data_IF_791272461309
#
_entry.id   IF_791272461309
#
_cell.length_a   1.000
_cell.length_b   1.000
_cell.length_c   1.000
_cell.angle_alpha   90.00
_cell.angle_beta   90.00
_cell.angle_gamma   90.00
#
_symmetry.space_group_name_H-M   'P 1'
#
loop_
_entity.id
_entity.type
_entity.pdbx_description
1 polymer ?
#
# COMPACT_ATOMS: atom_id res chain seq x y z
N UNK A 1 -7.09 -3.70 17.98
CA UNK A 1 -6.26 -4.74 18.05
C UNK A 1 -6.14 -4.96 16.07
N UNK A 2 -5.32 -5.07 15.35
CA UNK A 2 -4.93 -4.50 13.37
C UNK A 2 -5.23 -6.25 13.76
N UNK A 3 -4.97 -5.95 12.07
CA UNK A 3 -4.87 -7.65 11.69
C UNK A 3 -4.25 -6.63 10.50
N UNK A 4 -2.71 -7.46 10.44
CA UNK A 4 -2.09 -6.70 9.12
C UNK A 4 -1.39 -8.03 8.29
N UNK A 5 -1.31 -7.92 6.63
CA UNK A 5 -1.28 -9.15 5.98
C UNK A 5 0.13 -8.53 5.58
N UNK A 6 1.40 -9.33 5.58
CA UNK A 6 2.53 -9.03 5.30
C UNK A 6 2.30 -9.73 4.14
N UNK A 7 3.53 -9.83 3.07
CA UNK A 7 3.71 -9.85 1.77
C UNK A 7 5.09 -10.47 2.26
N UNK A 8 5.81 -11.88 2.23
CA UNK A 8 7.32 -12.22 3.07
C UNK A 8 8.03 -12.28 1.07
N UNK A 9 8.20 -10.86 0.71
CA UNK A 9 9.00 -11.14 -0.85
C UNK A 9 9.91 -12.86 -1.01
N UNK A 10 10.38 -12.69 -0.16
CA UNK A 10 11.34 -14.05 0.07
C UNK A 10 11.06 -15.48 0.23
N UNK A 11 9.89 -15.90 0.63
CA UNK A 11 9.23 -16.88 0.66
C UNK A 11 8.20 -17.21 0.07
N UNK A 12 7.90 -15.89 -0.82
CA UNK A 12 6.69 -15.75 -1.51
C UNK A 12 5.21 -16.37 -1.11
N UNK A 13 5.13 -15.56 0.47
CA UNK A 13 4.14 -16.23 1.57
C UNK A 13 3.60 -14.83 1.54
N UNK A 14 2.22 -14.86 1.80
CA UNK A 14 1.08 -14.04 2.83
C UNK A 14 1.61 -14.43 4.12
N UNK A 15 1.57 -13.72 4.83
CA UNK A 15 1.68 -13.91 6.99
C UNK A 15 1.18 -12.51 7.47
N UNK A 16 0.20 -13.58 8.58
CA UNK A 16 -1.01 -12.51 9.53
C UNK A 16 -0.33 -12.34 10.41
N UNK A 17 -0.56 -10.86 10.94
CA UNK A 17 -0.28 -10.69 12.43
C UNK A 17 -0.94 -10.04 13.14
N UNK A 18 -1.16 -9.75 14.17
CA UNK A 18 -2.31 -8.87 15.07
C UNK A 18 -1.65 -8.27 15.82
N UNK A 19 -1.87 -6.69 15.96
CA UNK A 19 -1.08 -6.17 16.76
C UNK A 19 -1.75 -4.51 17.39
N UNK A 20 -1.81 -4.70 18.47
CA UNK A 20 -2.02 -2.94 18.81
C UNK A 20 -1.63 -2.03 18.53
N UNK A 21 -1.96 -0.86 18.71
CA UNK A 21 -1.71 0.28 17.99
C UNK A 21 -0.18 1.04 18.35
N UNK A 22 0.13 0.73 19.50
CA UNK A 22 1.35 1.16 20.05
C UNK A 22 2.41 0.05 19.89
N UNK A 23 2.11 -1.06 19.12
CA UNK A 23 2.81 -1.92 19.36
C UNK A 23 3.65 -1.52 17.67
N UNK A 24 5.22 -2.01 17.55
CA UNK A 24 5.77 -2.48 16.95
C UNK A 24 5.09 -2.81 15.30
N UNK A 25 5.10 -2.11 13.76
CA UNK A 25 5.13 -2.70 12.62
C UNK A 25 5.53 -4.48 12.63
N UNK A 26 4.95 -5.03 12.03
CA UNK A 26 5.74 -6.49 12.06
C UNK A 26 7.22 -6.43 10.99
N UNK A 27 8.28 -6.96 11.01
CA UNK A 27 9.48 -6.77 10.14
C UNK A 27 10.14 -5.43 10.62
N UNK A 28 9.73 -4.04 11.88
CA UNK A 28 10.19 -3.29 11.81
C UNK A 28 11.11 -3.58 12.86
N UNK A 29 12.36 -4.00 12.63
CA UNK A 29 13.24 -4.42 13.91
C UNK A 29 14.07 -3.74 14.52
N UNK A 30 14.15 -2.43 14.04
CA UNK A 30 14.46 -0.85 14.91
C UNK A 30 13.47 -0.57 15.66
N UNK A 31 12.14 -0.96 15.94
CA UNK A 31 10.74 -0.48 16.45
C UNK A 31 11.00 0.83 16.35
N UNK A 32 11.14 1.69 14.97
CA UNK A 32 10.65 3.05 14.72
C UNK A 32 9.25 3.47 14.04
N UNK A 33 8.33 2.34 13.56
CA UNK A 33 7.19 2.66 12.97
C UNK A 33 6.09 1.63 14.07
N UNK A 34 5.01 2.58 14.67
CA UNK A 34 4.29 1.44 14.96
C UNK A 34 3.28 1.42 14.66
N UNK A 35 2.35 0.40 14.70
CA UNK A 35 0.51 0.48 14.10
C UNK A 35 -0.14 1.60 13.49
N UNK A 36 -0.24 2.61 14.61
CA UNK A 36 -0.71 3.83 15.06
C UNK A 36 -0.29 4.87 14.09
N UNK A 37 1.08 5.01 13.93
CA UNK A 37 1.91 5.92 13.02
C UNK A 37 1.58 4.98 11.09
N UNK A 38 1.56 3.60 10.98
CA UNK A 38 1.52 3.28 9.93
C UNK A 38 0.17 3.52 9.23
N UNK A 39 -1.05 3.35 9.86
CA UNK A 39 -2.14 3.41 9.98
C UNK A 39 -2.85 4.80 9.64
N UNK A 40 -2.11 5.70 10.47
CA UNK A 40 -2.36 6.94 10.44
C UNK A 40 -3.71 7.18 10.59
N UNK A 41 -4.59 8.21 9.71
CA UNK A 41 -5.68 8.12 9.17
C UNK A 41 -6.71 6.97 9.03
N UNK A 42 -6.54 6.17 8.68
CA UNK A 42 -7.02 5.04 7.80
C UNK A 42 -8.17 4.80 9.06
N UNK A 43 -9.49 3.98 8.89
CA UNK A 43 -10.30 3.90 9.68
C UNK A 43 -10.34 2.33 9.78
N UNK A 44 -9.90 1.70 9.05
CA UNK A 44 -9.73 0.07 8.52
C UNK A 44 -8.81 -0.33 10.21
N UNK A 45 -9.41 -1.79 10.22
CA UNK A 45 -8.94 -2.45 11.15
C UNK A 45 -7.65 -3.48 10.60
N UNK A 46 -7.79 -3.66 9.39
CA UNK A 46 -7.17 -4.68 8.64
C UNK A 46 -5.56 -3.38 7.40
N UNK A 47 -4.71 -3.88 7.57
CA UNK A 47 -3.62 -3.18 6.85
C UNK A 47 -2.67 -4.31 6.52
N UNK A 48 -2.06 -3.73 5.62
CA UNK A 48 -1.41 -4.43 4.67
C UNK A 48 0.05 -3.78 4.29
N UNK A 49 1.17 -4.26 3.97
CA UNK A 49 2.33 -4.76 3.50
C UNK A 49 3.50 -5.49 2.79
N UNK A 50 4.71 -5.54 2.79
CA UNK A 50 5.98 -6.34 2.85
C UNK A 50 7.11 -5.98 3.46
N UNK A 51 7.31 -7.04 3.39
CA UNK A 51 8.76 -7.31 4.56
C UNK A 51 10.06 -6.45 3.67
N UNK A 52 9.85 -6.69 2.46
CA UNK A 52 10.97 -5.38 1.68
C UNK A 52 11.07 -4.13 2.42
N UNK A 53 9.13 -3.30 2.12
CA UNK A 53 9.07 -2.23 2.93
C UNK A 53 9.35 -1.95 3.96
N UNK A 54 9.39 -2.65 5.12
CA UNK A 54 9.63 -2.39 6.06
C UNK A 54 11.21 -2.89 6.31
N UNK A 55 11.91 -3.60 5.81
CA UNK A 55 13.31 -3.53 5.68
C UNK A 55 13.89 -2.01 4.65
N UNK A 56 13.35 -1.60 3.82
CA UNK A 56 13.79 0.13 3.40
C UNK A 56 13.56 0.73 4.93
N UNK A 57 12.09 0.69 5.25
CA UNK A 57 12.54 1.88 6.25
C UNK A 57 13.55 1.97 7.44
N UNK A 58 13.93 -0.03 8.00
CA UNK A 58 14.43 0.00 8.87
C UNK A 58 16.06 0.83 8.37
N UNK A 59 16.44 0.05 7.06
CA UNK A 59 17.95 0.58 6.77
C UNK A 59 17.57 2.31 6.86
N UNK A 60 16.45 2.73 6.08
CA UNK A 60 16.57 4.82 6.08
C UNK A 60 16.67 4.97 7.53
N UNK A 61 15.64 4.23 8.56
CA UNK A 61 15.64 4.99 9.72
C UNK A 61 17.51 5.08 10.40
N UNK A 62 17.82 3.72 10.16
CA UNK A 62 19.40 3.86 10.50
C UNK A 62 20.33 4.70 9.99
N UNK A 63 20.56 4.69 8.62
CA UNK A 63 21.10 5.57 7.86
C UNK A 63 20.55 7.53 8.00
N UNK A 64 19.08 7.77 8.55
CA UNK A 64 19.11 9.17 8.64
C UNK A 64 19.20 9.41 10.04
N UNK A 65 19.28 8.34 11.25
CA UNK A 65 20.17 8.90 12.46
C UNK A 65 19.01 9.30 13.43
N UNK A 66 17.93 10.03 12.98
CA UNK A 66 17.18 10.91 14.22
C UNK A 66 15.70 9.99 13.86
N UNK A 67 14.38 10.44 14.63
CA UNK A 67 12.93 10.46 14.61
C UNK A 67 12.58 10.82 13.24
N UNK A 68 11.71 10.31 12.74
CA UNK A 68 10.86 10.43 11.28
C UNK A 68 9.75 10.67 11.87
N UNK A 69 8.65 12.00 11.78
CA UNK A 69 7.61 12.00 11.66
C UNK A 69 6.96 11.44 10.73
N UNK A 70 5.93 10.08 10.42
CA UNK A 70 4.98 9.60 9.96
C UNK A 70 3.56 10.29 9.66
N UNK A 71 3.31 11.06 8.76
CA UNK A 71 2.47 11.73 8.94
C UNK A 71 1.23 11.15 7.90
N UNK A 72 1.44 9.85 6.89
CA UNK A 72 0.55 9.70 6.45
C UNK A 72 1.47 8.04 5.84
N UNK A 73 0.76 6.87 6.03
CA UNK A 73 1.37 5.47 4.99
C UNK A 73 0.53 4.67 4.56
N UNK A 74 -0.19 4.44 5.10
CA UNK A 74 -1.70 3.42 4.14
C UNK A 74 -2.98 4.28 4.65
N UNK A 75 -3.90 3.80 3.31
CA UNK A 75 -5.34 3.76 3.23
C UNK A 75 -5.47 2.43 2.85
N UNK A 76 -6.66 1.91 3.39
CA UNK A 76 -7.81 1.30 2.01
C UNK A 76 -7.73 2.25 0.33
N UNK A 77 -8.31 1.54 -0.75
CA UNK A 77 -8.62 2.34 -1.92
C UNK A 77 -10.09 3.45 -1.31
N UNK A 78 -11.02 2.43 -0.56
CA UNK A 78 -12.47 2.95 -0.72
C UNK A 78 -12.21 4.34 0.30
N UNK A 79 -11.17 4.00 0.84
CA UNK A 79 -10.97 5.20 2.09
C UNK A 79 -10.64 7.16 1.33
N UNK A 80 -9.99 6.41 0.25
CA UNK A 80 -9.59 7.95 -1.23
C UNK A 80 -8.21 8.34 -0.28
N UNK A 81 -8.25 9.44 -0.60
CA UNK A 81 -7.24 10.66 0.05
C UNK A 81 -6.24 10.92 -1.12
N UNK A 82 -5.64 9.57 -1.59
CA UNK A 82 -4.69 9.89 -2.54
C UNK A 82 -5.13 9.44 -4.31
N UNK A 83 -4.08 9.74 -5.41
CA UNK A 83 -4.46 9.73 -6.38
C UNK A 83 -5.12 7.89 -6.86
N UNK A 84 -5.52 7.52 -8.06
CA UNK A 84 -6.20 6.23 -8.39
C UNK A 84 -5.19 5.18 -8.10
N UNK A 85 -3.80 5.42 -8.70
CA UNK A 85 -2.91 4.31 -8.27
C UNK A 85 -1.62 4.56 -7.34
N UNK A 86 -2.50 4.99 -6.60
CA UNK A 86 -1.01 5.86 -5.41
C UNK A 86 -0.72 4.22 -4.47
N UNK A 87 0.63 4.07 -4.27
CA UNK A 87 1.68 3.23 -3.18
C UNK A 87 0.62 3.07 -1.90
N UNK A 88 0.39 4.19 -1.66
CA UNK A 88 -0.23 4.28 0.00
C UNK A 88 -1.41 3.47 -0.23
N UNK A 89 -2.10 2.72 -1.00
CA UNK A 89 -3.10 1.59 -1.26
C UNK A 89 -2.24 0.36 -1.27
N UNK A 90 -0.81 0.17 -1.78
CA UNK A 90 -0.19 -1.05 -1.64
C UNK A 90 0.05 -0.95 0.10
N UNK A 91 0.46 0.04 0.77
CA UNK A 91 1.20 -0.06 1.95
C UNK A 91 2.64 -0.22 1.90
N UNK A 92 3.21 0.69 0.64
CA UNK A 92 4.34 0.51 0.44
C UNK A 92 5.24 2.29 0.39
N UNK A 93 4.37 3.19 0.67
CA UNK A 93 4.81 3.96 0.48
C UNK A 93 4.68 5.36 2.25
N UNK A 94 5.03 6.30 2.08
CA UNK A 94 5.22 7.18 3.19
C UNK A 94 5.40 8.33 2.88
N UNK A 95 4.73 9.56 3.46
CA UNK A 95 4.42 10.93 3.15
C UNK A 95 4.90 11.10 4.77
N UNK A 96 6.23 11.82 4.54
CA UNK A 96 7.09 11.95 6.14
C UNK A 96 7.46 13.70 6.50
N UNK A 97 7.44 13.88 7.10
CA UNK A 97 8.61 15.34 7.88
C UNK A 97 7.73 16.75 7.75
N UNK A 98 6.09 16.17 7.93
CA UNK A 98 5.39 17.46 8.22
C UNK A 98 5.63 18.62 9.20
N UNK A 99 6.29 17.94 10.24
CA UNK A 99 6.60 18.51 11.68
C UNK A 99 7.56 19.37 11.18
N UNK A 100 8.63 19.36 10.23
CA UNK A 100 9.76 19.84 9.71
C UNK A 100 9.43 20.99 8.92
N UNK A 101 10.64 22.37 9.05
CA UNK A 101 10.60 23.70 7.92
C UNK A 101 10.84 22.95 6.51
N UNK A 102 11.08 24.16 5.81
CA UNK A 102 10.96 23.56 4.42
C UNK A 102 12.80 23.00 4.07
N UNK A 103 13.75 23.57 4.95
CA UNK A 103 15.06 23.24 5.10
C UNK A 103 15.08 21.74 5.37
N UNK A 104 14.61 21.61 6.35
CA UNK A 104 14.62 20.14 7.17
C UNK A 104 14.18 18.87 6.16
N UNK A 105 12.83 19.22 5.35
CA UNK A 105 12.32 18.25 4.40
C UNK A 105 13.09 18.11 3.35
N UNK A 106 13.81 19.55 2.84
CA UNK A 106 14.76 19.06 1.67
C UNK A 106 16.13 18.11 2.28
N UNK A 107 16.57 18.58 3.64
CA UNK A 107 17.94 17.54 4.05
C UNK A 107 17.28 16.36 3.77
N UNK A 108 15.59 15.72 4.47
CA UNK A 108 15.10 14.40 4.92
C UNK A 108 15.19 13.91 3.42
N UNK A 109 14.29 14.79 2.49
CA UNK A 109 14.44 14.11 0.91
C UNK A 109 15.71 14.09 0.10
N UNK A 110 16.47 14.93 0.75
CA UNK A 110 18.10 14.63 -0.06
C UNK A 110 19.08 13.76 0.28
N UNK A 111 18.54 13.09 1.78
CA UNK A 111 19.55 11.81 2.17
C UNK A 111 18.53 10.86 1.94
N UNK A 112 16.84 10.75 1.70
CA UNK A 112 16.11 9.70 1.22
C UNK A 112 16.77 9.17 -0.11
N UNK A 113 16.90 10.54 -1.27
CA UNK A 113 17.48 10.03 -2.85
C UNK A 113 19.00 9.76 -2.47
N UNK A 114 19.93 10.08 -1.89
CA UNK A 114 20.93 9.53 -1.55
C UNK A 114 21.42 8.25 -1.19
N UNK A 115 20.40 7.39 -0.41
CA UNK A 115 20.71 6.71 0.52
C UNK A 115 20.51 5.40 -0.63
N UNK A 116 20.14 5.36 -2.04
CA UNK A 116 19.19 4.33 -2.59
C UNK A 116 18.13 3.46 -1.71
N UNK A 117 18.39 3.55 -0.41
CA UNK A 117 17.08 2.50 -0.12
C UNK A 117 15.74 2.19 -0.78
N UNK A 118 15.11 3.78 -1.56
CA UNK A 118 14.03 4.04 -1.69
C UNK A 118 13.78 3.53 -3.29
N UNK A 119 12.86 2.50 -3.89
CA UNK A 119 12.86 2.83 -5.29
C UNK A 119 12.01 3.96 -6.10
N UNK A 120 11.64 4.75 -5.14
CA UNK A 120 11.43 6.53 -5.79
C UNK A 120 11.32 7.40 -4.47
N UNK A 121 11.72 8.09 -4.76
CA UNK A 121 11.89 9.51 -4.09
C UNK A 121 11.28 10.59 -4.48
N UNK A 122 10.31 11.75 -4.31
CA UNK A 122 9.42 12.47 -4.92
C UNK A 122 10.04 13.53 -5.22
N UNK A 123 10.11 14.46 -5.63
CA UNK A 123 10.86 15.65 -5.72
C UNK A 123 10.28 16.68 -5.27
N UNK A 124 11.04 17.49 -4.44
CA UNK A 124 10.24 18.67 -3.37
C UNK A 124 9.20 19.54 -3.62
N UNK A 125 9.50 19.87 -4.78
CA UNK A 125 8.69 20.42 -5.29
C UNK A 125 7.41 20.39 -6.09
N UNK A 126 7.01 18.50 -5.70
CA UNK A 126 5.51 18.16 -6.37
C UNK A 126 4.91 18.00 -4.60
N UNK A 127 5.86 17.80 -3.70
CA UNK A 127 5.31 17.92 -2.06
C UNK A 127 5.88 18.93 -1.15
N UNK A 128 6.03 19.59 -1.20
CA UNK A 128 6.92 21.22 -0.55
C UNK A 128 6.57 21.09 0.96
N UNK A 129 5.52 20.43 1.53
CA UNK A 129 4.83 20.26 2.71
C UNK A 129 5.14 19.24 3.69
N UNK A 130 5.89 18.03 2.64
CA UNK A 130 6.17 16.84 3.10
C UNK A 130 7.18 16.59 2.16
N UNK A 131 7.74 15.31 3.02
CA UNK A 131 8.41 14.36 1.98
C UNK A 131 7.74 13.02 1.38
N UNK A 132 7.84 12.86 0.35
CA UNK A 132 7.31 11.40 -0.29
C UNK A 132 8.57 10.29 -1.23
N UNK A 133 8.21 9.17 -0.27
CA UNK A 133 9.60 7.92 -0.75
C UNK A 133 8.27 6.64 -0.68
N UNK A 134 8.51 5.81 -1.42
CA UNK A 134 7.97 4.61 -1.89
C UNK A 134 8.88 3.79 -2.28
N UNK A 135 8.37 2.10 -2.26
CA UNK A 135 8.92 0.83 -2.69
C UNK A 135 8.36 0.26 -3.78
N UNK A 136 7.74 1.32 -4.85
CA UNK A 136 7.09 0.62 -5.78
C UNK A 136 7.96 -0.40 -6.60
N UNK A 137 6.78 -1.60 -7.19
CA UNK A 137 7.64 -2.61 -8.07
C UNK A 137 7.45 -2.23 -9.56
N UNK A 138 6.82 -0.79 -10.21
CA UNK A 138 6.85 -0.58 -11.45
C UNK A 138 6.81 0.85 -11.53
N UNK A 139 7.79 1.46 -12.80
CA UNK A 139 7.70 2.68 -13.23
C UNK A 139 6.61 3.57 -12.73
N UNK A 140 5.34 3.24 -13.08
CA UNK A 140 4.15 4.21 -12.91
C UNK A 140 3.22 3.12 -12.81
N UNK A 141 2.31 3.18 -11.72
CA UNK A 141 0.69 2.33 -11.68
C UNK A 141 0.99 1.48 -10.65
N UNK A 142 0.18 0.61 -10.91
CA UNK A 142 0.16 -1.36 -10.56
C UNK A 142 1.16 -2.20 -11.44
N UNK A 143 1.71 -3.19 -10.73
CA UNK A 143 2.15 -4.45 -11.84
C UNK A 143 0.97 -4.88 -12.41
N UNK A 144 1.25 -6.01 -13.41
CA UNK A 144 0.42 -6.63 -14.31
C UNK A 144 -0.03 -7.83 -12.63
N UNK A 145 -1.07 -7.95 -12.30
CA UNK A 145 -1.59 -8.73 -11.05
C UNK A 145 -2.59 -10.36 -11.52
N UNK A 146 -2.01 -11.13 -11.79
CA UNK A 146 -2.95 -12.51 -12.16
C UNK A 146 -3.14 -13.98 -11.25
N UNK A 147 -3.73 -14.67 -12.01
CA UNK A 147 -3.85 -15.94 -11.11
C UNK A 147 -2.56 -16.37 -10.94
N UNK A 148 -2.26 -16.85 -9.83
CA UNK A 148 -1.23 -17.49 -8.83
C UNK A 148 -0.12 -16.50 -7.80
N UNK A 149 -0.51 -14.84 -8.67
CA UNK A 149 -0.44 -13.75 -8.17
C UNK A 149 -0.36 -13.30 -6.50
N UNK A 150 0.59 -13.62 -6.05
CA UNK A 150 0.34 -12.76 -4.14
C UNK A 150 1.24 -11.42 -3.99
N UNK A 151 0.64 -10.69 -2.54
CA UNK A 151 1.26 -9.65 -1.99
C UNK A 151 -0.30 -8.70 -1.79
N UNK A 152 0.61 -7.54 -1.82
CA UNK A 152 -0.03 -5.86 -1.75
C UNK A 152 -0.81 -5.69 -2.76
N UNK A 153 -0.56 -5.83 -4.18
CA UNK A 153 -1.08 -5.66 -4.79
C UNK A 153 -2.66 -6.76 -4.91
N UNK A 154 -2.44 -7.54 -4.19
CA UNK A 154 -3.09 -8.40 -4.83
C UNK A 154 -4.35 -8.11 -3.88
N UNK A 155 -3.81 -8.02 -2.91
CA UNK A 155 -5.04 -7.30 -1.56
C UNK A 155 -5.75 -6.38 -1.62
N UNK A 156 -5.07 -5.18 -2.83
CA UNK A 156 -5.99 -4.04 -3.69
C UNK A 156 -6.77 -4.64 -4.07
N UNK A 157 -6.73 -5.09 -5.29
CA UNK A 157 -7.14 -5.89 -6.17
C UNK A 157 -8.61 -6.39 -5.50
N UNK A 158 -8.70 -7.19 -4.72
CA UNK A 158 -9.67 -8.35 -3.20
C UNK A 158 -10.13 -6.78 -2.97
N UNK A 159 -9.46 -6.28 -2.22
CA UNK A 159 -10.63 -5.20 -1.81
C UNK A 159 -11.45 -4.34 -2.28
N UNK A 160 -10.92 -4.04 -3.34
CA UNK A 160 -11.43 -2.71 -4.50
C UNK A 160 -12.75 -3.78 -4.73
N UNK A 161 -12.54 -5.15 -5.16
CA UNK A 161 -13.36 -5.92 -5.92
C UNK A 161 -14.97 -6.12 -4.49
N UNK A 162 -14.02 -6.52 -3.69
CA UNK A 162 -15.01 -7.26 -2.37
C UNK A 162 -16.29 -6.24 -2.38
N UNK A 163 -15.42 -4.63 -2.24
CA UNK A 163 -15.98 -3.21 -1.77
C UNK A 163 -16.83 -2.65 -2.57
N UNK A 164 -17.32 -3.39 -3.90
CA UNK A 164 -18.21 -3.03 -5.10
C UNK A 164 -18.87 -4.66 -5.38
N UNK A 165 -19.03 -5.32 -4.32
CA UNK A 165 -19.88 -6.58 -4.62
C UNK A 165 -19.56 -7.83 -5.01
N UNK A 166 -17.98 -8.36 -5.51
CA UNK A 166 -17.42 -9.79 -6.22
C UNK A 166 -16.60 -10.18 -4.97
N UNK A 167 -17.28 -11.58 -5.31
CA UNK A 167 -16.76 -12.52 -3.69
C UNK A 167 -15.11 -13.01 -4.33
N UNK A 168 -14.12 -12.53 -4.32
CA UNK A 168 -12.39 -12.76 -3.89
C UNK A 168 -12.39 -14.38 -3.43
N UNK A 169 -13.49 -14.89 -2.66
CA UNK A 169 -12.81 -15.58 -1.36
C UNK A 169 -12.09 -15.24 -0.12
N UNK A 170 -12.25 -13.68 0.27
CA UNK A 170 -11.52 -13.05 0.91
C UNK A 170 -10.79 -11.72 0.96
N UNK A 171 -10.12 -11.46 1.99
CA UNK A 171 -9.01 -10.85 1.67
C UNK A 171 -7.47 -11.03 2.24
N UNK A 172 -7.17 -11.65 1.60
CA UNK A 172 -5.80 -12.79 1.75
C UNK A 172 -4.64 -12.60 1.21
N UNK A 173 -4.66 -11.56 0.03
CA UNK A 173 -3.35 -11.18 -0.75
C UNK A 173 -2.50 -12.67 -1.85
N UNK A 174 -3.68 -13.35 -1.84
CA UNK A 174 -3.68 -14.18 -2.78
C UNK A 174 -4.53 -14.69 -3.81
N UNK A 175 -3.96 -14.34 -5.13
CA UNK A 175 -4.91 -14.07 -6.50
C UNK A 175 -5.11 -15.45 -6.73
N UNK A 176 -6.34 -16.45 -6.17
CA UNK A 176 -6.68 -17.81 -6.21
C UNK A 176 -7.75 -17.47 -7.74
N UNK A 177 -8.66 -18.76 -7.69
CA UNK A 177 -9.53 -19.00 -8.44
C UNK A 177 -11.34 -17.96 -8.39
N UNK A 178 -11.19 -17.94 -6.99
CA UNK A 178 -12.15 -16.78 -6.73
C UNK A 178 -11.55 -15.40 -7.11
N UNK A 179 -10.95 -15.19 -6.92
CA UNK A 179 -10.44 -13.57 -7.16
C UNK A 179 -10.37 -13.43 -8.87
N UNK A 180 -9.61 -14.43 -9.49
CA UNK A 180 -9.79 -14.75 -10.95
C UNK A 180 -11.19 -14.16 -11.74
N UNK A 181 -12.08 -15.65 -11.37
CA UNK A 181 -13.34 -15.16 -11.37
C UNK A 181 -14.26 -13.79 -11.23
N UNK A 182 -13.56 -13.30 -10.30
CA UNK A 182 -14.24 -12.05 -9.99
C UNK A 182 -13.48 -10.72 -10.46
N UNK A 183 -12.57 -10.91 -10.61
CA UNK A 183 -11.87 -10.30 -11.74
C UNK A 183 -12.41 -10.33 -13.64
N UNK A 184 -12.97 -11.29 -14.09
CA UNK A 184 -13.27 -11.76 -15.27
C UNK A 184 -14.67 -11.07 -15.66
N UNK A 185 -15.36 -11.30 -14.17
CA UNK A 185 -16.84 -10.93 -13.76
C UNK A 185 -16.74 -9.53 -13.88
N UNK A 186 -15.70 -8.77 -13.40
CA UNK A 186 -15.37 -7.12 -13.49
C UNK A 186 -15.59 -6.93 -14.63
N UNK A 187 -14.24 -7.39 -15.46
CA UNK A 187 -13.97 -6.81 -17.09
C UNK A 187 -15.23 -6.80 -18.05
N UNK A 188 -15.79 -8.39 -18.13
CA UNK A 188 -17.19 -8.14 -18.93
C UNK A 188 -18.17 -7.23 -18.36
N UNK A 189 -18.76 -7.16 -17.20
CA UNK A 189 -19.60 -5.61 -16.80
C UNK A 189 -18.85 -4.40 -17.41
N UNK A 190 -17.78 -4.24 -17.53
CA UNK A 190 -17.23 -2.99 -17.85
C UNK A 190 -16.64 -2.78 -19.20
N UNK A 191 -17.04 -3.84 -20.06
CA UNK A 191 -16.49 -3.85 -21.36
C UNK A 191 -15.14 -3.84 -22.07
N UNK A 192 -14.46 -4.34 -20.53
CA UNK A 192 -13.22 -5.01 -21.08
C UNK A 192 -12.81 -6.05 -21.69
N UNK A 193 -11.27 -6.22 -22.28
CA UNK A 193 -10.85 -7.49 -22.40
C UNK A 193 -11.41 -8.72 -21.05
N UNK A 194 -11.58 -10.29 -21.49
CA UNK A 194 -12.44 -10.49 -20.19
C UNK A 194 -10.84 -11.75 -20.12
N UNK A 195 -9.92 -11.33 -19.46
CA UNK A 195 -8.72 -12.31 -19.44
C UNK A 195 -8.47 -12.88 -18.26
N UNK A 196 -9.01 -12.06 -17.02
CA UNK A 196 -8.92 -12.30 -15.60
C UNK A 196 -7.37 -12.07 -15.17
N UNK A 197 -6.71 -11.06 -16.28
CA UNK A 197 -5.34 -9.50 -15.80
C UNK A 197 -6.02 -8.85 -15.51
N UNK A 198 -5.35 -8.23 -13.88
CA UNK A 198 -4.89 -7.09 -14.02
C UNK A 198 -3.77 -6.35 -14.46
N UNK A 199 -4.10 -5.83 -15.87
CA UNK A 199 -3.40 -4.81 -16.56
C UNK A 199 -3.44 -3.24 -16.03
N UNK A 200 -2.81 -2.64 -16.71
CA UNK A 200 -3.05 -1.11 -16.82
C UNK A 200 -4.32 -0.27 -16.66
N UNK A 201 -5.68 -1.06 -17.71
CA UNK A 201 -6.98 -0.42 -18.30
C UNK A 201 -7.52 -1.08 -17.31
N UNK A 202 -7.52 -2.40 -16.55
CA UNK A 202 -7.95 -3.11 -15.55
C UNK A 202 -7.93 -2.51 -14.39
N UNK A 203 -6.68 -2.16 -14.01
CA UNK A 203 -5.97 -1.63 -12.81
C UNK A 203 -6.78 -0.20 -12.63
N UNK A 204 -6.73 0.85 -14.04
CA UNK A 204 -7.53 2.23 -13.50
C UNK A 204 -8.93 2.47 -13.95
N UNK A 205 -9.24 1.54 -14.58
CA UNK A 205 -11.08 0.95 -14.51
C UNK A 205 -11.54 0.74 -13.18
N UNK A 206 -11.08 -0.09 -12.25
CA UNK A 206 -11.06 -0.14 -11.15
C UNK A 206 -10.74 0.58 -10.01
N UNK A 207 -9.72 1.09 -9.83
CA UNK A 207 -9.31 1.80 -9.01
C UNK A 207 -10.21 3.13 -9.51
N UNK A 208 -10.40 3.92 -10.66
CA UNK A 208 -11.42 4.92 -10.13
C UNK A 208 -12.41 4.66 -10.15
N UNK A 209 -13.42 3.64 -10.18
CA UNK A 209 -14.72 3.19 -9.50
C UNK A 209 -14.42 3.20 -8.07
N UNK A 210 -13.39 2.79 -7.51
CA UNK A 210 -13.21 2.29 -5.72
C UNK A 210 -13.33 3.19 -5.29
N UNK A 211 -11.87 3.78 -5.72
CA UNK A 211 -11.04 5.35 -4.92
C UNK A 211 -12.23 6.44 -4.29
N UNK A 212 -11.75 6.20 -2.53
CA UNK A 212 -13.08 7.16 -2.34
C UNK A 212 -14.61 7.11 -2.30
N UNK A 213 -15.01 5.98 -2.84
CA UNK A 213 -16.25 5.27 -3.03
C UNK A 213 -17.02 5.22 -1.52
N UNK A 214 -16.07 4.89 -0.40
CA UNK A 214 -16.38 5.01 0.88
C UNK A 214 -16.38 3.37 1.11
N UNK A 215 -16.69 2.96 2.33
CA UNK A 215 -17.23 1.73 2.94
C UNK A 215 -18.92 1.53 2.65
N UNK A 216 -18.64 0.32 2.02
CA UNK A 216 -20.24 -0.62 1.64
C UNK A 216 -20.45 -1.85 2.65
N UNK A 217 -21.62 -2.09 2.03
CA UNK A 217 -22.10 -3.73 2.80
C UNK A 217 -21.12 -4.99 2.85
N UNK A 218 -20.24 -4.62 1.66
CA UNK A 218 -19.45 -5.81 1.28
C UNK A 218 -17.94 -5.67 2.27
N UNK A 219 -18.03 -4.17 2.66
CA UNK A 219 -16.21 -4.12 3.07
C UNK A 219 -16.06 -4.87 4.57
N UNK A 220 -15.12 -5.45 4.05
CA UNK A 220 -14.31 -6.74 5.18
C UNK A 220 -13.65 -5.72 6.21
N UNK A 221 -13.72 -5.36 7.43
CA UNK A 221 -12.94 -5.19 8.44
C UNK A 221 -12.41 -5.85 9.61
#
# INVERSE_FOLDING_TARGET
MAKILVYNNYSNRMETFNRSSNQAMPYNSNRTLTVDEFSGSSISNILWTDVQTMESWNSFRYIYGRPIFVGFAFKRPWEGGHGTLSQHYAGVAFDVGQNLDYAGRLNLRNRAAASGVWSYVEPIELTPRWVHFDDRRVASGYPITRLGSRGNYVCIAQDALINIGYDTGGLDGIFGNKTYNSVRNYQNRNGLSVDGILGPITWRTLMNQVVGMGKTNNTIN
#
